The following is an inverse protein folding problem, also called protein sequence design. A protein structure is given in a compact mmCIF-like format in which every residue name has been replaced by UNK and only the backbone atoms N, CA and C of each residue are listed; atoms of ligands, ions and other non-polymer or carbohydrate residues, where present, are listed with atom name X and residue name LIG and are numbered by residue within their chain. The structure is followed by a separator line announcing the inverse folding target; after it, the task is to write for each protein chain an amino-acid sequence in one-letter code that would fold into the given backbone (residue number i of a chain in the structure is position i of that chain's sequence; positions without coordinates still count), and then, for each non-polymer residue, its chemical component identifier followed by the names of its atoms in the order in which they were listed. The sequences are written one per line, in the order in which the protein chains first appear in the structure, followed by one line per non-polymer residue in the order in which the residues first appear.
data_IF_875584854456
#
_entry.id   IF_875584854456
#
_cell.length_a   1.000
_cell.length_b   1.000
_cell.length_c   1.000
_cell.angle_alpha   90.00
_cell.angle_beta   90.00
_cell.angle_gamma   90.00
#
_symmetry.space_group_name_H-M   'P 1'
#
loop_
_entity.id
_entity.type
_entity.pdbx_description
1 polymer ?
#
# COMPACT_ATOMS: atom_id res chain seq x y z
N UNK A 1 2.34 0.78 16.06
CA UNK A 1 2.60 -0.63 15.93
C UNK A 1 2.23 -1.32 14.89
N UNK A 2 2.43 -1.58 13.87
CA UNK A 2 2.86 -1.91 12.47
C UNK A 2 3.45 -3.27 11.90
N UNK A 3 2.30 -4.18 11.61
CA UNK A 3 2.91 -5.60 11.14
C UNK A 3 3.65 -5.61 9.54
N UNK A 4 4.84 -5.71 9.44
CA UNK A 4 5.73 -6.01 7.98
C UNK A 4 5.36 -7.51 7.56
N UNK A 5 4.91 -8.12 6.40
CA UNK A 5 5.29 -9.24 5.75
C UNK A 5 5.70 -9.13 4.54
N UNK A 6 6.96 -10.35 3.97
CA UNK A 6 7.29 -10.47 3.51
C UNK A 6 6.90 -11.28 1.89
N UNK A 7 5.71 -11.01 0.61
CA UNK A 7 5.31 -11.83 -0.13
C UNK A 7 6.51 -12.23 -1.58
N UNK A 8 6.95 -13.38 -1.58
CA UNK A 8 8.03 -13.58 -2.18
C UNK A 8 6.97 -14.55 -3.49
N UNK A 9 6.55 -14.04 -4.58
CA UNK A 9 6.39 -15.21 -5.71
C UNK A 9 7.56 -15.46 -6.36
N UNK A 10 7.16 -16.89 -6.78
CA UNK A 10 8.50 -17.69 -7.43
C UNK A 10 9.26 -17.30 -8.46
N UNK A 11 8.79 -15.89 -8.96
CA UNK A 11 9.60 -15.05 -9.98
C UNK A 11 10.04 -13.90 -10.10
N UNK A 12 9.08 -13.20 -9.00
CA UNK A 12 9.15 -11.81 -8.70
C UNK A 12 9.89 -11.29 -7.31
N UNK A 13 10.66 -10.19 -7.45
CA UNK A 13 11.41 -9.45 -6.23
C UNK A 13 10.15 -9.75 -5.05
N UNK A 14 10.68 -9.64 -3.81
CA UNK A 14 10.23 -9.92 -2.64
C UNK A 14 8.78 -8.48 -2.50
N UNK A 15 7.72 -8.77 -2.36
CA UNK A 15 7.19 -7.94 -1.78
C UNK A 15 6.66 -7.47 -0.19
N UNK A 16 6.47 -6.12 -0.24
CA UNK A 16 6.71 -5.87 1.28
C UNK A 16 4.89 -5.42 1.52
N UNK A 17 4.50 -6.10 2.41
CA UNK A 17 3.15 -5.84 2.68
C UNK A 17 3.07 -5.35 4.00
N UNK A 18 2.47 -4.58 4.60
CA UNK A 18 2.17 -3.77 5.92
C UNK A 18 0.74 -4.23 6.08
N UNK A 19 0.43 -4.05 7.62
CA UNK A 19 -0.99 -3.24 7.94
C UNK A 19 -0.77 -2.57 9.55
N UNK A 20 -1.45 -1.79 10.29
CA UNK A 20 -1.59 -1.38 11.40
C UNK A 20 -2.70 -2.49 11.94
N UNK A 21 -1.59 -2.31 13.43
CA UNK A 21 -2.50 -2.89 14.71
C UNK A 21 -3.74 -3.09 14.83
N UNK A 22 -4.02 -1.62 14.23
CA UNK A 22 -5.68 -0.52 15.24
C UNK A 22 -5.82 0.25 14.14
N UNK A 23 -7.05 0.75 14.40
CA UNK A 23 -7.77 1.79 13.68
C UNK A 23 -7.49 3.24 13.89
N UNK A 24 -6.08 3.66 15.28
CA UNK A 24 -5.10 4.34 15.04
C UNK A 24 -4.50 4.48 13.92
N UNK A 25 -3.59 3.73 14.38
CA UNK A 25 -2.40 3.17 13.42
C UNK A 25 -2.63 3.09 11.81
N UNK A 26 -4.08 2.54 11.57
CA UNK A 26 -4.35 2.91 10.10
C UNK A 26 -4.39 3.96 9.47
N UNK A 27 -5.23 5.08 10.48
CA UNK A 27 -5.14 6.58 9.91
C UNK A 27 -4.09 6.89 9.92
N UNK A 28 -2.60 6.87 10.66
CA UNK A 28 -1.77 7.33 10.59
C UNK A 28 -0.71 6.51 9.44
N UNK A 29 -1.11 5.12 8.46
CA UNK A 29 -0.25 4.84 7.55
C UNK A 29 -1.36 5.33 6.75
N UNK A 30 -2.51 5.85 6.47
CA UNK A 30 -3.48 6.32 5.37
C UNK A 30 -2.60 7.52 5.19
N UNK A 31 -2.19 8.59 6.53
CA UNK A 31 -1.92 9.89 6.16
C UNK A 31 -0.46 10.11 5.56
N UNK A 32 0.30 9.01 5.60
CA UNK A 32 1.99 8.60 5.86
C UNK A 32 1.89 7.61 4.44
N UNK A 33 1.03 7.10 4.04
CA UNK A 33 1.25 6.42 2.70
C UNK A 33 1.80 6.72 1.53
N UNK A 34 2.53 6.11 0.68
CA UNK A 34 3.27 6.40 -0.47
C UNK A 34 2.44 6.17 -1.84
N UNK A 35 2.92 6.91 -3.31
CA UNK A 35 2.13 6.72 -4.34
C UNK A 35 2.03 5.44 -4.75
N UNK A 36 2.53 4.95 -4.46
CA UNK A 36 3.12 3.10 -5.11
C UNK A 36 2.61 2.22 -3.59
N UNK A 37 1.76 2.60 -2.99
CA UNK A 37 1.14 1.25 -2.29
C UNK A 37 -0.56 1.03 -2.47
N UNK A 38 -0.80 0.16 -2.33
CA UNK A 38 -2.19 -0.66 -2.61
C UNK A 38 -2.59 -0.47 -1.35
N UNK A 39 -3.89 -0.32 -1.56
CA UNK A 39 -4.66 -0.41 -0.25
C UNK A 39 -5.86 -1.88 -0.22
N UNK A 40 -6.15 -2.37 0.38
CA UNK A 40 -6.60 -3.62 0.22
C UNK A 40 -7.73 -3.74 1.60
N UNK A 41 -9.00 -3.92 1.50
CA UNK A 41 -9.81 -4.43 2.85
C UNK A 41 -11.06 -4.62 2.03
N UNK A 42 -11.78 -5.36 2.89
CA UNK A 42 -12.81 -6.41 3.22
C UNK A 42 -14.11 -5.38 2.30
N UNK A 43 -14.69 -5.81 1.37
CA UNK A 43 -15.97 -4.81 0.40
C UNK A 43 -17.36 -5.11 1.88
N UNK A 44 -17.54 -4.12 2.57
CA UNK A 44 -18.32 -4.11 3.46
C UNK A 44 -18.55 -4.50 4.87
N UNK A 45 -17.80 -4.70 5.35
CA UNK A 45 -17.05 -5.65 6.49
C UNK A 45 -15.95 -4.98 7.24
N UNK A 46 -16.13 -4.96 8.56
CA UNK A 46 -15.31 -4.57 8.71
C UNK A 46 -13.87 -5.35 9.06
N UNK A 47 -12.52 -4.94 8.81
CA UNK A 47 -11.37 -5.76 8.24
C UNK A 47 -10.35 -4.77 8.49
N UNK A 48 -8.91 -5.59 8.39
CA UNK A 48 -8.15 -4.75 8.63
C UNK A 48 -7.29 -3.85 7.29
N UNK A 49 -6.77 -2.72 7.62
CA UNK A 49 -5.94 -2.11 6.24
C UNK A 49 -4.64 -2.96 5.96
N UNK A 50 -4.97 -3.46 4.65
CA UNK A 50 -4.08 -3.90 4.41
C UNK A 50 -2.76 -3.05 3.23
N UNK A 51 -1.47 -2.56 3.12
CA UNK A 51 -0.77 -2.44 2.17
C UNK A 51 -0.03 -3.03 1.85
N UNK A 52 0.20 -2.83 0.44
CA UNK A 52 1.27 -3.75 -0.43
C UNK A 52 1.73 -2.48 -1.18
N UNK A 53 3.18 -2.73 -0.83
CA UNK A 53 4.44 -1.71 -1.32
C UNK A 53 4.99 -2.28 -2.51
N UNK A 54 4.26 -1.27 -4.03
CA UNK A 54 4.73 -1.58 -5.19
C UNK A 54 6.27 -1.30 -5.65
N UNK A 55 7.51 -1.94 -6.59
CA UNK A 55 8.50 -1.02 -6.65
C UNK A 55 8.27 -0.62 -7.57
N UNK A 56 9.26 0.87 -7.49
CA UNK A 56 9.28 2.08 -8.34
C UNK A 56 8.64 1.35 -9.88
N UNK A 57 7.94 2.60 -10.81
CA UNK A 57 7.43 2.15 -12.05
C UNK A 57 6.05 0.61 -12.02
N UNK A 58 6.08 0.14 -11.43
CA UNK A 58 4.89 -0.75 -11.32
C UNK A 58 3.39 -0.24 -11.09
N UNK A 59 2.78 -0.64 -11.71
CA UNK A 59 1.25 -0.61 -11.45
C UNK A 59 0.40 -1.91 -10.67
N UNK A 60 -1.15 -1.21 -10.30
CA UNK A 60 -1.84 -2.23 -9.83
C UNK A 60 -2.09 -3.38 -11.01
N UNK A 61 -1.85 -3.12 -12.17
CA UNK A 61 -2.10 -4.41 -13.03
C UNK A 61 -1.13 -5.41 -13.06
N UNK A 62 0.12 -5.02 -12.87
CA UNK A 62 1.17 -5.95 -12.61
C UNK A 62 1.64 -6.39 -11.97
N UNK A 63 0.86 -6.39 -10.54
CA UNK A 63 0.82 -6.86 -9.24
C UNK A 63 0.70 -8.35 -9.77
N UNK A 64 1.70 -9.49 -9.41
CA UNK A 64 1.04 -11.06 -9.61
C UNK A 64 0.22 -11.64 -9.13
N UNK A 65 -0.80 -12.35 -9.67
CA UNK A 65 -2.14 -12.92 -8.83
C UNK A 65 -1.63 -13.58 -7.71
N UNK A 66 -0.27 -14.20 -7.39
CA UNK A 66 -0.09 -14.92 -6.27
C UNK A 66 0.11 -13.83 -4.87
N UNK A 67 0.58 -12.63 -4.52
CA UNK A 67 0.70 -11.82 -4.14
C UNK A 67 -0.59 -10.96 -3.90
N UNK A 68 -1.13 -10.75 -5.05
CA UNK A 68 -2.59 -10.53 -4.58
C UNK A 68 -3.68 -11.16 -3.84
N UNK A 69 -3.52 -12.44 -3.90
CA UNK A 69 -4.15 -13.37 -3.49
C UNK A 69 -3.81 -13.67 -1.70
N UNK A 70 -2.26 -13.55 -1.61
CA UNK A 70 -1.82 -13.45 -0.63
C UNK A 70 -1.96 -12.13 0.30
N UNK A 71 -2.36 -11.08 -0.62
CA UNK A 71 -3.10 -9.88 0.25
C UNK A 71 -4.50 -9.95 0.82
N UNK A 72 -5.10 -10.60 -0.04
CA UNK A 72 -6.60 -10.88 0.24
C UNK A 72 -6.98 -11.69 1.21
N UNK A 73 -6.29 -12.92 1.22
CA UNK A 73 -5.98 -14.08 2.44
C UNK A 73 -5.84 -12.95 3.43
N UNK A 74 -4.66 -12.11 3.51
CA UNK A 74 -4.52 -11.55 4.68
C UNK A 74 -5.43 -10.62 5.31
N UNK A 75 -6.14 -9.82 4.66
CA UNK A 75 -7.50 -8.87 4.71
C UNK A 75 -8.65 -9.77 5.46
N UNK A 76 -8.61 -11.23 5.02
CA UNK A 76 -10.09 -12.07 5.00
C UNK A 76 -9.26 -12.53 6.28
N UNK A 77 -8.66 -13.16 6.66
CA UNK A 77 -8.03 -14.03 7.81
C UNK A 77 -7.87 -12.47 9.01
N UNK A 78 -7.63 -11.12 8.86
CA UNK A 78 -8.02 -10.57 9.58
C UNK A 78 -9.41 -9.85 9.62
N UNK A 79 -10.21 -10.33 9.09
CA UNK A 79 -11.72 -9.38 9.00
C UNK A 79 -12.22 -10.18 10.10
N UNK A 80 -13.43 -9.37 10.99
CA UNK A 80 -13.83 -9.91 12.33
C UNK A 80 -14.99 -10.89 11.87
N UNK A 81 -15.60 -10.38 10.60
CA UNK A 81 -16.88 -10.98 10.12
C UNK A 81 -16.16 -12.00 8.97
N UNK A 82 -15.31 -11.37 8.05
CA UNK A 82 -15.17 -12.02 6.29
C UNK A 82 -14.38 -13.21 6.55
N UNK A 83 -13.66 -13.53 8.12
CA UNK A 83 -12.78 -14.65 8.25
C UNK A 83 -13.63 -16.06 8.05
N UNK A 84 -15.28 -15.68 8.86
CA UNK A 84 -16.20 -17.30 8.49
C UNK A 84 -16.49 -17.44 7.08
N UNK A 85 -16.62 -16.33 6.27
CA UNK A 85 -17.51 -16.17 5.48
C UNK A 85 -16.56 -16.64 4.13
N UNK A 86 -17.39 -17.53 3.38
CA UNK A 86 -16.81 -18.58 2.20
C UNK A 86 -16.34 -17.95 1.13
N UNK A 87 -17.50 -16.62 0.80
CA UNK A 87 -17.02 -15.69 -0.50
C UNK A 87 -17.11 -14.28 -0.23
N UNK A 88 -15.55 -13.99 0.40
CA UNK A 88 -15.14 -12.64 0.72
C UNK A 88 -14.63 -11.57 -0.60
N UNK A 89 -15.57 -10.48 -0.65
CA UNK A 89 -14.90 -9.51 -2.24
C UNK A 89 -13.93 -8.77 -1.36
N UNK A 90 -12.78 -8.88 -1.52
CA UNK A 90 -11.97 -7.98 -0.91
C UNK A 90 -11.39 -6.96 -2.31
N UNK A 91 -11.71 -5.58 -1.99
CA UNK A 91 -11.49 -4.43 -2.49
C UNK A 91 -10.26 -4.05 -2.72
N UNK A 92 -9.42 -3.69 -3.61
CA UNK A 92 -7.79 -2.88 -3.71
C UNK A 92 -7.92 -1.60 -4.61
N UNK A 93 -7.29 -0.52 -4.38
CA UNK A 93 -6.96 0.41 -4.63
C UNK A 93 -6.11 0.96 -4.68
N UNK A 94 -4.92 1.74 -5.36
CA UNK A 94 -3.88 2.61 -5.02
C UNK A 94 -4.22 4.08 -4.07
N UNK A 95 -3.21 3.73 -3.24
CA UNK A 95 -3.32 4.74 -2.15
C UNK A 95 -3.56 5.92 -2.69
N UNK A 96 -3.23 6.61 -3.43
CA UNK A 96 -3.57 8.00 -4.27
C UNK A 96 -5.32 8.31 -4.22
N UNK A 97 -5.95 6.64 -4.32
CA UNK A 97 -7.40 7.24 -4.78
C UNK A 97 -7.70 7.09 -3.50
N UNK A 98 -7.40 7.02 -2.20
CA UNK A 98 -8.26 7.22 -1.26
C UNK A 98 -8.30 8.28 -1.19
N UNK A 99 -9.91 8.55 -0.42
CA UNK A 99 -10.50 10.26 0.82
C UNK A 99 -10.85 9.58 1.57
N UNK A 100 -10.02 10.73 2.33
CA UNK A 100 -10.58 11.01 4.09
C UNK A 100 -10.83 12.38 3.98
N UNK A 101 -12.19 12.63 4.90
CA UNK A 101 -12.57 14.07 5.24
C UNK A 101 -12.64 13.96 6.54
N UNK A 102 -11.99 15.20 6.97
CA UNK A 102 -12.03 15.44 8.98
C UNK A 102 -13.42 15.09 8.87
N UNK A 103 -14.47 14.76 8.64
CA UNK A 103 -15.91 14.65 9.09
C UNK A 103 -16.00 13.10 9.31
N UNK A 104 -14.97 12.18 8.64
CA UNK A 104 -15.72 10.45 8.56
C UNK A 104 -15.02 10.12 9.96
N UNK A 105 -16.02 8.84 10.49
CA UNK A 105 -15.21 8.24 11.46
C UNK A 105 -13.99 7.42 11.46
N UNK A 106 -13.34 7.60 12.36
CA UNK A 106 -12.12 6.54 12.26
C UNK A 106 -12.02 4.83 11.96
N UNK A 107 -11.45 5.08 10.49
CA UNK A 107 -11.47 3.36 9.88
C UNK A 107 -12.58 3.88 8.76
N UNK A 108 -13.35 4.62 8.33
CA UNK A 108 -14.00 5.19 7.35
C UNK A 108 -13.26 5.90 6.48
N UNK A 109 -13.13 5.19 5.12
CA UNK A 109 -12.45 5.82 4.06
C UNK A 109 -13.66 5.67 2.46
N UNK A 110 -13.40 6.97 2.18
CA UNK A 110 -14.17 7.17 0.82
C UNK A 110 -12.80 7.09 -0.36
N UNK A 111 -13.64 7.04 -1.90
CA UNK A 111 -12.50 6.72 -3.15
C UNK A 111 -13.11 8.04 -3.48
N UNK A 112 -11.98 8.58 -4.22
CA UNK A 112 -12.16 9.33 -5.35
C UNK A 112 -12.47 9.08 -6.70
N UNK A 113 -12.42 7.63 -7.35
CA UNK A 113 -13.32 7.38 -8.07
C UNK A 113 -13.03 6.07 -8.12
N UNK A 114 -14.77 5.71 -8.26
CA UNK A 114 -15.02 4.16 -7.72
C UNK A 114 -14.32 2.94 -9.24
N UNK A 115 -13.63 4.23 -9.98
CA UNK A 115 -14.10 3.28 -11.74
C UNK A 115 -12.20 2.60 -11.26
N UNK A 116 -11.54 3.29 -10.73
CA UNK A 116 -10.00 2.67 -9.93
C UNK A 116 -10.12 1.90 -8.69
N UNK A 117 -10.89 1.21 -8.13
CA UNK A 117 -11.60 0.15 -7.69
C UNK A 117 -11.69 -1.12 -7.67
N UNK A 118 -10.63 -2.23 -7.55
CA UNK A 118 -10.74 -3.54 -8.65
C UNK A 118 -11.43 -4.52 -7.09
N UNK A 119 -12.16 -4.92 -7.42
CA UNK A 119 -12.32 -6.04 -6.24
C UNK A 119 -11.91 -7.80 -6.67
N UNK A 120 -11.57 -8.11 -5.98
CA UNK A 120 -11.14 -9.73 -5.77
C UNK A 120 -11.85 -10.50 -5.23
N UNK A 121 -12.66 -11.54 -5.53
CA UNK A 121 -12.84 -12.77 -5.10
C UNK A 121 -12.37 -13.73 -4.31
N UNK A 122 -12.34 -14.34 -2.93
CA UNK A 122 -11.55 -15.11 -2.46
C UNK A 122 -13.12 -15.99 -1.55
N UNK A 123 -12.90 -17.20 -2.29
CA UNK A 123 -14.09 -17.86 -1.67
C UNK A 123 -13.71 -19.04 -0.86
N UNK A 124 -12.24 -19.52 -0.38
CA UNK A 124 -11.91 -20.21 0.35
C UNK A 124 -10.75 -19.77 0.92
N UNK A 125 -10.53 -20.01 2.53
CA UNK A 125 -9.49 -19.34 3.28
C UNK A 125 -8.21 -20.90 2.91
N UNK A 126 -7.02 -20.16 2.44
CA UNK A 126 -5.82 -21.18 2.35
C UNK A 126 -4.55 -20.40 2.64
N UNK A 127 -5.03 -21.64 4.18
CA UNK A 127 -4.25 -21.46 5.43
C UNK A 127 -2.92 -21.79 5.19
N UNK A 128 -2.21 -22.37 3.97
CA UNK A 128 -0.64 -22.22 3.81
C UNK A 128 -0.46 -20.98 3.30
N UNK A 129 -1.15 -20.52 2.33
CA UNK A 129 -0.72 -18.75 2.18
C UNK A 129 -0.16 -18.22 3.62
N UNK A 130 -1.46 -18.15 4.58
CA UNK A 130 -1.77 -17.31 6.08
C UNK A 130 -0.26 -17.87 6.34
N UNK A 131 -0.10 -19.46 6.70
CA UNK A 131 0.85 -19.75 7.31
C UNK A 131 2.83 -19.53 7.40
N UNK A 132 2.97 -18.82 5.44
CA UNK A 132 3.65 -18.31 4.98
C UNK A 132 3.56 -17.56 4.87
N UNK A 133 2.63 -16.40 5.14
CA UNK A 133 3.05 -15.18 5.43
C UNK A 133 3.30 -14.48 7.29
N UNK A 134 2.75 -15.62 8.26
CA UNK A 134 2.78 -15.30 9.34
C UNK A 134 4.67 -15.64 10.02
N UNK A 135 5.09 -16.50 8.92
CA UNK A 135 6.67 -16.72 9.34
C UNK A 135 7.48 -15.24 8.77
N UNK A 136 7.42 -14.98 7.86
CA UNK A 136 7.81 -13.33 7.36
C UNK A 136 7.58 -12.15 8.27
N UNK A 137 6.18 -12.34 9.38
CA UNK A 137 5.93 -11.68 9.84
C UNK A 137 7.03 -10.87 11.29
N UNK A 138 6.82 -9.57 10.70
CA UNK A 138 8.08 -8.94 11.28
C UNK A 138 7.27 -7.53 11.74
N UNK A 139 7.26 -7.41 13.45
CA UNK A 139 6.55 -6.30 14.26
C UNK A 139 7.25 -4.97 14.23
N UNK A 140 7.41 -4.03 14.05
CA UNK A 140 8.13 -2.54 13.61
C UNK A 140 7.16 -1.82 14.34
N UNK A 141 7.90 -0.66 14.65
CA UNK A 141 7.41 0.76 15.03
C UNK A 141 7.96 1.72 14.37
N UNK A 142 7.71 1.60 13.54
CA UNK A 142 8.39 2.86 12.48
C UNK A 142 7.44 4.38 12.69
N UNK A 143 8.73 5.27 12.61
CA UNK A 143 7.95 6.67 12.72
C UNK A 143 8.05 7.00 11.02
N UNK A 144 6.48 6.76 10.85
CA UNK A 144 6.14 6.82 9.33
C UNK A 144 6.29 8.38 8.87
N UNK A 145 6.05 9.34 10.55
CA UNK A 145 5.93 10.90 9.91
C UNK A 145 7.70 11.36 9.77
N UNK A 146 8.75 10.54 10.24
CA UNK A 146 9.97 10.83 10.15
C UNK A 146 10.77 10.41 8.16
N UNK A 147 10.10 8.96 8.23
CA UNK A 147 10.79 7.86 7.02
C UNK A 147 9.65 8.79 5.75
N UNK A 148 8.50 9.30 6.30
CA UNK A 148 7.77 10.36 4.81
C UNK A 148 8.65 11.68 4.87
N UNK A 149 8.90 12.25 5.80
CA UNK A 149 9.67 13.39 5.59
C UNK A 149 11.15 13.37 5.09
N UNK A 150 11.82 12.41 5.40
CA UNK A 150 13.02 12.47 5.38
C UNK A 150 13.39 11.71 3.10
N UNK A 151 12.24 10.88 2.96
CA UNK A 151 11.96 10.84 1.64
C UNK A 151 11.91 11.77 0.79
N UNK A 152 10.66 12.96 1.73
CA UNK A 152 10.11 14.57 0.60
C UNK A 152 11.10 14.69 0.56
N UNK A 153 11.89 15.06 1.78
CA UNK A 153 13.25 16.26 1.80
C UNK A 153 14.28 15.62 0.77
N UNK A 154 14.71 14.43 0.47
CA UNK A 154 15.38 14.09 -0.76
C UNK A 154 14.86 14.11 -1.82
N UNK A 155 14.02 14.07 -2.06
CA UNK A 155 13.01 14.27 -3.39
C UNK A 155 12.82 15.35 -4.16
N UNK A 156 12.86 16.22 -2.68
CA UNK A 156 12.55 17.91 -3.28
C UNK A 156 13.85 18.61 -3.36
N UNK A 157 15.17 17.80 -2.75
CA UNK A 157 16.55 18.29 -2.99
C UNK A 157 16.96 17.50 -4.59
N UNK A 158 16.67 16.50 -5.00
CA UNK A 158 16.80 15.72 -5.96
C UNK A 158 16.12 16.62 -7.23
N UNK A 159 15.05 16.95 -7.27
CA UNK A 159 14.21 17.79 -8.31
C UNK A 159 14.66 19.02 -7.87
N UNK A 160 15.69 19.30 -6.81
CA UNK A 160 15.82 20.88 -7.50
C UNK A 160 17.58 21.13 -7.84
N UNK A 161 17.99 20.18 -7.75
CA UNK A 161 19.78 19.71 -8.21
C UNK A 161 19.47 19.00 -9.73
N UNK A 162 18.36 18.80 -9.39
CA UNK A 162 17.90 18.54 -11.59
C UNK A 162 17.51 19.57 -11.95
N UNK A 163 16.86 20.48 -11.57
CA UNK A 163 16.15 21.28 -12.15
C UNK A 163 17.65 22.63 -12.23
N UNK A 164 18.24 22.56 -10.93
CA UNK A 164 19.64 23.37 -11.20
C UNK A 164 20.63 22.68 -12.25
N UNK A 165 20.22 21.67 -12.73
CA UNK A 165 21.44 21.14 -13.29
C UNK A 165 21.28 21.45 -15.11
N UNK A 166 19.75 21.37 -15.26
CA UNK A 166 19.09 21.61 -16.48
C UNK A 166 19.08 23.04 -16.44
N UNK A 167 18.98 24.02 -15.74
CA UNK A 167 19.39 25.03 -15.88
C UNK A 167 20.97 25.79 -16.01
N UNK A 168 21.63 25.01 -15.67
CA UNK A 168 23.36 25.52 -15.76
C UNK A 168 23.18 24.65 -17.39
N UNK A 169 22.67 23.67 -17.84
CA UNK A 169 23.02 22.96 -18.99
C UNK A 169 22.64 24.14 -20.37
N UNK A 170 21.66 24.57 -19.75
CA UNK A 170 21.15 25.74 -20.85
C UNK A 170 21.20 27.14 -21.14
N UNK A 171 22.38 27.01 -19.93
CA UNK A 171 22.85 28.80 -19.63
C UNK A 171 24.43 28.57 -21.01
N UNK A 172 24.82 27.43 -20.45
CA UNK A 172 25.66 26.98 -21.51
C UNK A 172 25.98 26.78 -22.95
N UNK A 173 24.84 26.20 -23.06
CA UNK A 173 24.24 25.85 -24.50
C UNK A 173 23.94 27.43 -25.04
N UNK A 174 23.17 28.57 -24.46
CA UNK A 174 22.77 29.55 -24.85
C UNK A 174 24.17 30.85 -24.91
N UNK A 175 25.22 30.48 -23.99
CA UNK A 175 26.72 31.02 -24.17
C UNK A 175 27.96 30.41 -25.59
N UNK A 176 27.21 29.03 -25.76
CA UNK A 176 28.27 28.52 -27.14
C UNK A 176 27.17 28.59 -28.23
N UNK A 177 26.01 29.27 -28.23
CA UNK A 177 25.63 30.02 -29.55
C UNK A 177 25.56 31.17 -29.67
#
# INVERSE_FOLDING_TARGET
MVFYFTSSSVNSSAYTIYMGKDKYENEDLIKHGWPEDIWFHVDKLSSAHVYLRLHKGENIEDIPKEVLMDCAHLVKANSIQGCKMNNVNVVYTPWSNLKKTADMDVGQIGFHRQKDVKIVTVEKKVNEILNRLEKTKVERFPDLAAEKECRDREERNEKKAQIQEMKKREKEEKKKK
#
